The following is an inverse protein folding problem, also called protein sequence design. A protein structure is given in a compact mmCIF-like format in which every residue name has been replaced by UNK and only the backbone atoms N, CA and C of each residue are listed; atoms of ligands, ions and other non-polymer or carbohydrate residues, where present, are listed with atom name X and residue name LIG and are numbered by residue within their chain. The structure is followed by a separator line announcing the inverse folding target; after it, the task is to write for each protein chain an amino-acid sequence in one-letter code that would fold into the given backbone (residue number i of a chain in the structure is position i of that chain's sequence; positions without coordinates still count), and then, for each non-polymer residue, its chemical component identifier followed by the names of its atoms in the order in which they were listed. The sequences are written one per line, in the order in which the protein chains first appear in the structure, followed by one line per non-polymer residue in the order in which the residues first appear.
data_IF_201601939269
#
_entry.id   IF_201601939269
#
_cell.length_a   1.000
_cell.length_b   1.000
_cell.length_c   1.000
_cell.angle_alpha   90.00
_cell.angle_beta   90.00
_cell.angle_gamma   90.00
#
_symmetry.space_group_name_H-M   'P 1'
#
loop_
_entity.id
_entity.type
_entity.pdbx_description
1 polymer ?
#
# COMPACT_ATOMS: atom_id res chain seq x y z
N UNK A 1 40.69 -28.19 45.65
CA UNK A 1 39.79 -27.58 44.43
C UNK A 1 38.56 -27.73 44.80
N UNK A 2 38.32 -26.68 45.35
CA UNK A 2 36.66 -25.71 45.26
C UNK A 2 36.00 -25.04 44.13
N UNK A 3 35.14 -25.58 44.49
CA UNK A 3 34.10 -24.93 43.81
C UNK A 3 32.96 -25.47 43.79
N UNK A 4 31.24 -24.93 43.88
CA UNK A 4 31.38 -23.38 44.12
C UNK A 4 29.64 -23.21 44.66
N UNK A 5 30.01 -22.44 45.43
CA UNK A 5 28.50 -22.15 46.37
C UNK A 5 28.10 -20.24 46.20
N UNK A 6 27.17 -19.79 45.46
CA UNK A 6 26.47 -18.43 45.64
C UNK A 6 25.14 -19.04 45.44
N UNK A 7 24.52 -18.86 46.76
CA UNK A 7 23.17 -18.32 47.15
C UNK A 7 22.92 -17.37 46.83
N UNK A 8 21.32 -17.06 45.95
CA UNK A 8 20.85 -16.08 45.38
C UNK A 8 19.93 -15.73 46.78
N UNK A 9 20.83 -14.33 47.11
CA UNK A 9 19.72 -13.82 48.32
C UNK A 9 18.83 -12.81 48.12
N UNK A 10 17.10 -12.85 48.37
CA UNK A 10 16.32 -12.21 48.60
C UNK A 10 16.23 -11.16 49.14
N UNK A 11 16.36 -10.22 48.57
CA UNK A 11 15.99 -8.78 49.08
C UNK A 11 14.76 -8.53 49.54
N UNK A 12 14.24 -8.74 50.71
CA UNK A 12 12.62 -8.48 51.23
C UNK A 12 12.68 -6.73 51.00
N UNK A 13 11.95 -6.66 50.17
CA UNK A 13 11.17 -5.56 49.85
C UNK A 13 10.50 -4.81 51.21
N UNK A 14 10.94 -3.76 52.43
CA UNK A 14 9.83 -3.76 53.82
C UNK A 14 8.99 -2.37 52.89
N UNK A 15 7.88 -2.99 52.71
CA UNK A 15 6.78 -1.55 52.68
C UNK A 15 6.68 -1.35 53.92
N UNK A 16 7.01 -0.38 53.79
CA UNK A 16 5.67 0.49 55.08
C UNK A 16 4.03 1.01 54.87
N UNK A 17 3.81 -0.15 55.02
CA UNK A 17 2.31 -0.52 54.41
C UNK A 17 1.46 0.49 55.74
N UNK A 18 1.73 1.93 55.86
CA UNK A 18 0.70 3.05 56.53
C UNK A 18 -0.40 2.95 56.36
N UNK A 19 -1.59 2.76 57.40
CA UNK A 19 -3.06 2.75 57.19
C UNK A 19 -3.06 3.51 56.86
N UNK A 20 -4.03 4.36 55.39
CA UNK A 20 -4.23 5.20 54.68
C UNK A 20 -5.65 5.81 55.78
N UNK A 21 -5.06 7.17 56.27
CA UNK A 21 -6.64 8.07 56.93
C UNK A 21 -7.25 8.03 55.40
N UNK A 22 -9.13 8.03 55.61
CA UNK A 22 -9.87 8.27 54.92
C UNK A 22 -9.87 9.31 53.74
N UNK A 23 -9.33 10.55 54.45
CA UNK A 23 -8.87 11.62 53.65
C UNK A 23 -8.06 11.09 52.47
N UNK A 24 -6.88 10.42 52.57
CA UNK A 24 -5.93 9.91 51.80
C UNK A 24 -6.58 9.12 50.66
N UNK A 25 -7.18 8.15 50.77
CA UNK A 25 -8.30 7.38 50.24
C UNK A 25 -8.90 8.31 49.18
N UNK A 26 -9.86 9.38 49.49
CA UNK A 26 -10.57 10.03 48.69
C UNK A 26 -9.47 10.80 47.83
N UNK A 27 -8.62 11.18 48.38
CA UNK A 27 -7.55 12.39 47.77
C UNK A 27 -6.87 11.49 46.18
N UNK A 28 -6.44 10.19 47.04
CA UNK A 28 -6.08 9.24 45.79
C UNK A 28 -6.95 8.90 44.42
N UNK A 29 -8.70 8.62 44.93
CA UNK A 29 -9.39 8.40 44.03
C UNK A 29 -9.38 9.39 43.41
N UNK A 30 -9.92 11.05 43.92
CA UNK A 30 -9.82 12.18 43.30
C UNK A 30 -8.81 12.17 42.41
N UNK A 31 -7.52 11.99 42.52
CA UNK A 31 -6.29 12.04 41.34
C UNK A 31 -6.32 10.99 40.30
N UNK A 32 -7.27 9.84 40.84
CA UNK A 32 -7.53 8.77 40.05
C UNK A 32 -8.58 9.08 39.02
N UNK A 33 -9.48 9.87 39.13
CA UNK A 33 -10.38 10.10 38.66
C UNK A 33 -10.39 11.55 37.23
N UNK A 34 -9.44 12.67 38.24
CA UNK A 34 -8.71 13.45 37.35
C UNK A 34 -7.59 12.64 35.97
N UNK A 35 -6.57 11.55 36.74
CA UNK A 35 -5.75 11.17 35.82
C UNK A 35 -6.62 10.32 34.69
N UNK A 36 -7.73 9.99 35.03
CA UNK A 36 -8.37 9.28 34.05
C UNK A 36 -8.86 9.99 33.54
N UNK A 37 -8.72 11.34 33.22
CA UNK A 37 -10.10 11.69 32.22
C UNK A 37 -8.74 12.69 31.40
N UNK A 38 -7.71 12.43 31.23
CA UNK A 38 -7.00 12.68 30.55
C UNK A 38 -6.14 11.57 29.84
N UNK A 39 -6.32 10.39 29.96
CA UNK A 39 -6.28 8.92 29.64
C UNK A 39 -6.66 8.47 28.06
N UNK A 40 -8.35 9.25 27.97
CA UNK A 40 -8.93 9.61 27.06
C UNK A 40 -10.13 10.98 26.87
N UNK A 41 -8.54 11.61 25.91
CA UNK A 41 -8.45 12.47 25.45
C UNK A 41 -7.30 12.69 24.34
N UNK A 42 -7.67 11.45 23.60
CA UNK A 42 -7.45 11.33 22.21
C UNK A 42 -8.38 11.37 21.31
N UNK A 43 -8.55 12.56 20.42
CA UNK A 43 -9.30 13.12 19.51
C UNK A 43 -9.72 11.80 18.58
N UNK A 44 -10.97 11.11 18.89
CA UNK A 44 -11.62 10.08 17.79
C UNK A 44 -12.32 11.04 16.36
N UNK A 45 -11.72 12.29 16.29
CA UNK A 45 -11.97 12.30 14.76
C UNK A 45 -10.85 12.97 14.41
N UNK A 46 -10.09 11.71 14.56
CA UNK A 46 -8.79 12.06 12.90
C UNK A 46 -9.34 10.87 12.23
N UNK A 47 -9.18 11.40 10.72
CA UNK A 47 -9.57 10.12 10.10
C UNK A 47 -8.46 9.73 9.60
N UNK A 48 -7.95 8.16 9.96
CA UNK A 48 -6.77 7.73 9.64
C UNK A 48 -6.24 7.66 8.18
N UNK A 49 -5.38 8.55 8.46
CA UNK A 49 -4.15 8.27 7.97
C UNK A 49 -3.54 7.02 8.13
N UNK A 50 -4.02 5.67 7.71
CA UNK A 50 -2.92 4.71 7.06
C UNK A 50 -1.68 5.20 6.83
N UNK A 51 -0.75 5.77 7.67
CA UNK A 51 0.77 5.63 7.45
C UNK A 51 1.34 4.09 7.05
N UNK A 52 1.10 3.70 5.96
CA UNK A 52 1.84 2.83 5.45
C UNK A 52 3.93 3.05 5.42
N UNK A 53 4.63 2.09 6.03
CA UNK A 53 5.52 2.06 6.47
C UNK A 53 5.86 1.52 5.15
N UNK A 54 6.57 2.09 4.26
CA UNK A 54 6.73 1.90 2.49
C UNK A 54 7.24 0.08 2.50
N UNK A 55 6.96 -0.58 1.93
CA UNK A 55 7.36 -1.33 0.43
C UNK A 55 6.34 -1.68 -0.61
N UNK A 56 6.85 -0.43 -1.43
CA UNK A 56 6.49 -1.06 -3.02
C UNK A 56 5.26 -0.76 -3.89
N UNK A 57 4.78 0.57 -4.05
CA UNK A 57 3.92 -0.04 -5.56
C UNK A 57 3.12 0.26 -5.75
N UNK A 58 1.83 0.60 -4.75
CA UNK A 58 -0.03 0.70 -4.74
C UNK A 58 -0.30 2.02 -4.41
N UNK A 59 -0.61 3.05 -5.77
CA UNK A 59 -1.51 4.08 -5.50
C UNK A 59 -3.31 3.56 -5.17
N UNK A 60 -3.19 3.49 -4.26
CA UNK A 60 -4.68 3.29 -3.74
C UNK A 60 -5.38 4.68 -3.42
N UNK A 61 -5.97 4.81 -5.08
CA UNK A 61 -6.86 6.40 -4.65
C UNK A 61 -8.44 5.81 -4.84
N UNK A 62 -9.23 6.28 -3.84
CA UNK A 62 -10.60 6.16 -3.07
C UNK A 62 -11.28 6.49 -4.10
N UNK A 63 -10.86 6.82 -4.92
CA UNK A 63 -12.08 7.24 -5.63
C UNK A 63 -12.21 5.96 -7.11
N UNK A 64 -11.68 5.14 -7.12
CA UNK A 64 -11.26 4.37 -8.58
C UNK A 64 -12.94 3.31 -8.47
N UNK A 65 -13.54 2.82 -9.47
CA UNK A 65 -14.82 2.11 -9.43
C UNK A 65 -14.21 0.75 -9.29
N UNK A 66 -13.05 0.28 -9.04
CA UNK A 66 -12.85 -1.17 -8.64
C UNK A 66 -12.49 -1.40 -6.91
N UNK A 67 -12.79 -0.29 -6.59
CA UNK A 67 -12.70 -0.73 -5.28
C UNK A 67 -13.58 -1.36 -4.63
N UNK A 68 -14.64 -1.57 -4.82
CA UNK A 68 -15.77 -2.00 -4.24
C UNK A 68 -16.68 -3.27 -4.77
N UNK A 69 -16.25 -3.55 -5.96
CA UNK A 69 -16.79 -4.87 -6.87
C UNK A 69 -15.69 -6.40 -6.15
N UNK A 70 -14.63 -6.42 -5.87
CA UNK A 70 -13.78 -7.50 -4.95
C UNK A 70 -12.63 -6.51 -3.88
N UNK A 71 -13.33 -7.01 -2.75
CA UNK A 71 -12.59 -6.52 -1.50
C UNK A 71 -11.31 -6.85 -1.63
N UNK A 72 -10.16 -6.52 -2.14
CA UNK A 72 -8.69 -6.15 -2.09
C UNK A 72 -8.10 -7.63 -2.61
N UNK A 73 -9.42 -7.91 -3.65
CA UNK A 73 -8.68 -9.23 -4.42
C UNK A 73 -7.81 -8.49 -5.86
N UNK A 74 -6.65 -8.14 -5.45
CA UNK A 74 -5.49 -8.17 -6.42
C UNK A 74 -6.05 -8.67 -7.85
N UNK A 75 -6.25 -7.63 -8.86
CA UNK A 75 -6.31 -8.12 -9.91
C UNK A 75 -5.11 -9.37 -10.40
N UNK A 76 -5.12 -10.15 -11.00
CA UNK A 76 -4.25 -11.73 -10.63
C UNK A 76 -2.53 -10.74 -11.68
N UNK A 77 -1.94 -10.33 -11.60
CA UNK A 77 -0.42 -9.70 -11.89
C UNK A 77 -0.38 -11.21 -12.83
N UNK A 78 -0.40 -10.34 -14.32
CA UNK A 78 0.52 -10.89 -15.01
C UNK A 78 2.13 -11.49 -15.01
N UNK A 79 2.18 -12.83 -15.17
CA UNK A 79 3.82 -12.93 -15.15
C UNK A 79 4.46 -12.26 -15.82
N UNK A 80 4.48 -11.51 -16.72
CA UNK A 80 4.69 -11.19 -18.18
C UNK A 80 4.66 -9.57 -18.14
N UNK A 81 5.31 -8.43 -17.89
CA UNK A 81 4.64 -7.34 -17.67
C UNK A 81 5.88 -6.29 -18.46
N UNK A 82 5.62 -5.42 -19.56
CA UNK A 82 6.65 -4.52 -20.24
C UNK A 82 5.80 -2.87 -20.03
N UNK A 83 6.81 -2.08 -20.21
CA UNK A 83 6.03 -0.89 -20.92
C UNK A 83 6.45 -0.55 -22.36
N UNK A 84 4.90 0.45 -22.97
CA UNK A 84 5.38 0.59 -23.81
C UNK A 84 6.46 1.82 -24.74
N UNK A 85 7.38 2.10 -23.68
CA UNK A 85 8.28 2.37 -23.85
C UNK A 85 9.47 1.67 -24.17
N UNK A 86 9.35 0.27 -23.75
CA UNK A 86 10.33 -0.56 -24.46
C UNK A 86 10.09 -0.75 -25.84
N UNK A 87 8.97 -0.60 -26.36
CA UNK A 87 8.92 -0.51 -27.79
C UNK A 87 9.07 0.26 -28.46
N UNK A 88 9.35 1.44 -28.21
CA UNK A 88 9.75 2.71 -28.62
C UNK A 88 8.39 3.95 -28.49
N UNK A 89 7.81 3.67 -27.91
CA UNK A 89 6.68 4.57 -27.24
C UNK A 89 7.40 5.72 -26.79
N UNK A 90 6.55 6.99 -27.19
CA UNK A 90 6.75 8.28 -27.00
C UNK A 90 5.45 9.02 -26.13
N UNK A 91 5.43 9.58 -25.37
CA UNK A 91 4.34 10.00 -24.25
C UNK A 91 4.21 11.74 -24.56
N UNK A 92 4.24 12.05 -25.55
CA UNK A 92 4.64 13.40 -25.80
C UNK A 92 3.22 14.10 -26.80
N UNK A 93 2.45 13.47 -26.98
CA UNK A 93 0.92 13.65 -27.95
C UNK A 93 1.06 14.08 -28.88
N UNK A 94 1.83 13.73 -29.57
CA UNK A 94 2.45 14.12 -30.82
C UNK A 94 3.05 13.23 -31.99
N UNK A 95 3.95 12.21 -31.17
CA UNK A 95 4.50 11.34 -31.95
C UNK A 95 3.38 10.19 -31.80
N UNK A 96 3.10 9.51 -33.23
CA UNK A 96 2.36 8.17 -33.34
C UNK A 96 2.80 6.96 -33.22
N UNK A 97 2.30 6.23 -32.32
CA UNK A 97 3.03 5.08 -30.99
C UNK A 97 2.24 4.23 -31.72
N UNK A 98 1.42 4.21 -33.18
CA UNK A 98 0.81 2.96 -33.22
C UNK A 98 1.67 2.16 -34.15
N UNK A 99 3.28 2.11 -34.45
CA UNK A 99 3.78 0.89 -34.67
C UNK A 99 4.32 0.68 -33.15
N UNK A 100 4.62 1.08 -32.17
CA UNK A 100 5.25 0.86 -30.65
C UNK A 100 4.26 0.08 -30.48
N UNK A 101 2.70 0.06 -30.35
CA UNK A 101 1.52 -0.51 -29.70
C UNK A 101 1.92 -2.03 -30.61
N UNK A 102 1.90 -1.94 -31.90
CA UNK A 102 1.88 -3.54 -32.90
C UNK A 102 2.84 -4.35 -32.11
N UNK A 103 4.08 -3.56 -32.34
CA UNK A 103 5.33 -4.31 -32.07
C UNK A 103 4.90 -4.88 -30.45
N UNK A 104 4.96 -3.87 -29.72
CA UNK A 104 4.26 -4.29 -28.33
C UNK A 104 3.59 -5.69 -27.80
N UNK A 105 2.51 -5.53 -28.91
CA UNK A 105 1.27 -6.67 -29.22
C UNK A 105 1.53 -8.35 -29.80
N UNK A 106 2.10 -7.71 -30.96
CA UNK A 106 3.33 -9.09 -31.73
C UNK A 106 4.24 -9.57 -30.55
N UNK A 107 4.86 -9.18 -29.69
CA UNK A 107 6.07 -9.55 -28.40
C UNK A 107 4.67 -10.68 -27.51
N UNK A 108 3.74 -9.94 -27.25
CA UNK A 108 3.23 -10.19 -26.13
C UNK A 108 2.30 -11.27 -26.30
N UNK A 109 2.21 -11.48 -27.53
CA UNK A 109 0.55 -12.71 -28.09
C UNK A 109 1.89 -14.08 -27.68
N UNK A 110 3.18 -13.76 -27.79
CA UNK A 110 4.29 -15.00 -27.61
C UNK A 110 3.70 -15.73 -26.29
N UNK A 111 3.00 -15.18 -25.37
CA UNK A 111 2.64 -15.41 -23.80
C UNK A 111 1.37 -15.81 -23.56
N UNK A 112 0.26 -16.02 -24.52
CA UNK A 112 -1.53 -16.05 -24.47
C UNK A 112 -1.04 -17.09 -23.80
N UNK A 113 -0.37 -18.05 -24.39
CA UNK A 113 -0.74 -19.94 -23.52
C UNK A 113 -0.17 -19.79 -22.06
N UNK A 114 0.56 -18.99 -22.05
CA UNK A 114 1.48 -18.71 -20.39
C UNK A 114 0.81 -17.83 -19.55
N UNK A 115 -0.30 -17.92 -19.56
CA UNK A 115 -1.20 -16.55 -18.82
C UNK A 115 -1.27 -15.56 -19.04
N UNK A 116 -0.85 -15.08 -20.46
CA UNK A 116 -0.85 -13.43 -20.58
C UNK A 116 0.19 -13.01 -21.04
N UNK A 117 -0.38 -11.29 -21.05
CA UNK A 117 0.75 -10.67 -20.90
C UNK A 117 0.23 -9.23 -20.39
N UNK A 118 0.31 -7.94 -20.11
CA UNK A 118 0.21 -6.83 -19.04
C UNK A 118 1.42 -5.81 -20.35
N UNK A 119 0.61 -4.85 -21.32
CA UNK A 119 1.76 -3.84 -21.35
C UNK A 119 1.27 -2.67 -20.50
N UNK A 120 2.29 -1.80 -19.63
CA UNK A 120 2.20 -0.45 -19.46
C UNK A 120 2.53 0.56 -19.88
N UNK A 121 1.57 1.67 -20.10
CA UNK A 121 1.50 2.91 -20.57
C UNK A 121 1.59 3.91 -19.61
N UNK A 122 2.85 4.41 -19.00
CA UNK A 122 2.81 5.34 -18.26
C UNK A 122 2.10 6.39 -18.26
N UNK A 123 2.72 7.36 -17.19
CA UNK A 123 1.71 8.88 -17.73
C UNK A 123 2.65 9.59 -18.55
N UNK A 124 1.46 10.51 -19.44
CA UNK A 124 1.61 11.06 -20.82
C UNK A 124 0.48 11.04 -22.06
N UNK A 125 0.83 11.55 -22.83
CA UNK A 125 -0.03 11.89 -23.96
C UNK A 125 0.26 10.62 -25.00
N UNK A 126 -0.52 9.65 -25.35
CA UNK A 126 -0.27 8.81 -26.26
C UNK A 126 -0.91 8.90 -27.76
N UNK A 127 -0.59 9.45 -28.44
CA UNK A 127 -1.09 9.56 -30.10
C UNK A 127 -0.63 8.20 -30.40
N UNK A 128 -2.48 7.24 -30.78
CA UNK A 128 -1.98 6.01 -31.90
C UNK A 128 -3.48 5.80 -32.37
N UNK A 129 -3.09 5.39 -33.92
CA UNK A 129 -3.94 4.59 -34.64
C UNK A 129 -4.85 3.95 -34.14
N UNK A 130 -5.58 3.22 -34.85
CA UNK A 130 -6.45 1.54 -34.36
C UNK A 130 -5.26 0.37 -34.43
N UNK A 131 -5.29 -0.41 -33.26
CA UNK A 131 -4.33 -1.27 -33.22
C UNK A 131 -5.73 -2.93 -32.85
N UNK A 132 -5.13 -3.76 -32.92
CA UNK A 132 -5.76 -5.47 -32.55
C UNK A 132 -5.46 -5.77 -31.30
N UNK A 133 -6.32 -6.21 -30.07
CA UNK A 133 -5.32 -7.21 -28.96
C UNK A 133 -5.69 -7.75 -29.53
N UNK A 134 -4.89 -8.59 -28.64
CA UNK A 134 -4.73 -10.26 -28.54
C UNK A 134 -5.73 -11.09 -27.17
N UNK A 135 -5.78 -11.79 -26.75
CA UNK A 135 -6.06 -12.98 -25.97
C UNK A 135 -5.05 -13.16 -24.89
N UNK A 136 -5.49 -13.06 -24.26
CA UNK A 136 -5.16 -12.89 -22.49
C UNK A 136 -4.02 -11.68 -22.72
N UNK A 137 -4.72 -10.25 -22.81
CA UNK A 137 -3.74 -9.35 -23.03
C UNK A 137 -4.31 -8.48 -22.00
N UNK A 138 -3.13 -7.54 -21.47
CA UNK A 138 -3.92 -6.57 -20.01
C UNK A 138 -3.30 -5.46 -20.58
N UNK A 139 -4.33 -4.26 -20.81
CA UNK A 139 -3.58 -2.57 -21.60
C UNK A 139 -3.75 -2.45 -20.17
N UNK A 140 -2.86 -1.61 -19.24
CA UNK A 140 -2.52 -1.22 -18.18
C UNK A 140 -2.10 0.48 -18.26
N UNK A 141 -2.74 1.42 -18.13
CA UNK A 141 -3.35 2.77 -18.47
C UNK A 141 -2.36 3.11 -16.66
N UNK A 142 -1.46 3.65 -16.30
CA UNK A 142 -0.93 4.29 -15.43
C UNK A 142 -1.54 5.57 -15.23
N UNK A 143 -1.96 5.98 -13.94
CA UNK A 143 -2.75 7.58 -13.71
C UNK A 143 -1.96 8.73 -14.46
N UNK A 144 -2.93 9.21 -15.29
CA UNK A 144 -2.41 10.55 -16.08
C UNK A 144 -2.00 9.96 -17.63
N UNK A 145 -2.39 9.10 -17.93
CA UNK A 145 -2.20 8.14 -19.25
C UNK A 145 -2.82 7.99 -20.13
N UNK A 146 -3.02 9.01 -20.90
CA UNK A 146 -4.02 9.96 -21.95
C UNK A 146 -3.90 9.04 -23.49
N UNK A 147 -4.80 8.10 -23.62
CA UNK A 147 -4.72 7.76 -25.16
C UNK A 147 -5.39 8.65 -26.04
N UNK A 148 -4.90 9.60 -27.53
CA UNK A 148 -4.86 10.36 -28.35
C UNK A 148 -5.80 9.60 -29.51
N UNK A 149 -6.55 8.76 -29.93
CA UNK A 149 -6.90 8.53 -31.22
C UNK A 149 -6.48 9.15 -32.29
N UNK A 150 -6.03 8.59 -33.55
CA UNK A 150 -5.85 9.52 -34.67
C UNK A 150 -7.08 9.13 -35.43
N UNK A 151 -7.82 9.43 -36.55
CA UNK A 151 -8.91 9.17 -37.19
C UNK A 151 -8.32 8.48 -38.44
#
# INVERSE_FOLDING_TARGET
MHAKEKAMKSEKLKGNFSRPSWATIVLIVTLITIFSLEITKKSVLSPKRVGFSGADGAIFDPDSCAAGLLGDQYLPERKVAMSIKDFGGVGDGTTSNTEAFRKAVRYMQGFGDKGGAQLNVPEGLWLTGSFNLTSNFTLFLERGAVMLGSQ
#
